data_IF_517601600390
#
_entry.id   IF_517601600390
#
_cell.length_a   1.000
_cell.length_b   1.000
_cell.length_c   1.000
_cell.angle_alpha   90.00
_cell.angle_beta   90.00
_cell.angle_gamma   90.00
#
_symmetry.space_group_name_H-M   'P 1'
#
loop_
_entity.id
_entity.type
_entity.pdbx_description
1 polymer ?
#
# COMPACT_ATOMS: atom_id res chain seq x y z
N UNK A 1 -9.81 3.67 -4.20
CA UNK A 1 -8.86 3.64 -2.51
C UNK A 1 -9.38 4.87 -1.39
N UNK A 2 -11.01 4.56 -1.48
CA UNK A 2 -11.41 5.77 -0.39
C UNK A 2 -11.45 5.27 0.39
N UNK A 3 -10.62 5.50 1.49
CA UNK A 3 -10.27 5.49 3.32
C UNK A 3 -10.34 6.69 3.38
N UNK A 4 -10.13 6.77 5.00
CA UNK A 4 -9.83 8.16 5.41
C UNK A 4 -8.51 7.62 6.65
N UNK A 5 -7.49 7.37 6.10
CA UNK A 5 -6.62 7.46 6.41
C UNK A 5 -5.36 9.00 6.29
N UNK A 6 -4.92 9.23 7.73
CA UNK A 6 -4.59 10.51 7.53
C UNK A 6 -2.58 10.28 6.80
N UNK A 7 -1.98 9.41 6.93
CA UNK A 7 -0.72 8.56 6.45
C UNK A 7 -1.48 7.60 6.01
N UNK A 8 -0.47 7.18 4.55
CA UNK A 8 -0.90 6.16 3.43
C UNK A 8 0.62 5.59 3.31
N UNK A 9 2.24 6.11 3.96
CA UNK A 9 3.22 5.70 3.59
C UNK A 9 4.24 5.42 5.06
N UNK A 10 3.24 5.19 5.79
CA UNK A 10 3.71 4.80 7.04
C UNK A 10 4.21 2.80 7.26
N UNK A 11 4.98 2.80 7.54
CA UNK A 11 5.91 1.42 7.30
C UNK A 11 5.19 0.45 8.48
N UNK A 12 4.71 1.18 9.84
CA UNK A 12 4.58 0.78 10.78
C UNK A 12 2.96 0.43 10.76
N UNK A 13 2.41 -1.17 10.71
CA UNK A 13 1.05 -1.86 10.69
C UNK A 13 1.54 -2.86 11.55
N UNK A 14 -0.10 -3.11 11.91
CA UNK A 14 -0.13 -4.57 12.52
C UNK A 14 -1.30 -4.77 11.86
N UNK A 15 -1.64 -6.47 11.29
CA UNK A 15 -2.75 -7.04 10.42
C UNK A 15 -2.93 -8.39 11.57
N UNK A 16 -4.30 -8.45 11.37
CA UNK A 16 -4.89 -10.29 11.79
C UNK A 16 -4.10 -10.89 10.98
N UNK A 17 -3.97 -11.98 11.71
CA UNK A 17 -4.14 -12.99 10.31
C UNK A 17 -4.64 -13.46 9.46
N UNK A 18 -6.30 -13.21 9.53
CA UNK A 18 -7.47 -13.54 8.54
C UNK A 18 -6.71 -12.52 7.34
N UNK A 19 -6.61 -11.16 7.50
CA UNK A 19 -6.33 -10.49 6.58
C UNK A 19 -4.59 -10.63 5.32
N UNK A 20 -3.72 -11.20 6.10
CA UNK A 20 -2.76 -11.79 5.57
C UNK A 20 -3.08 -12.95 4.63
N UNK A 21 -3.66 -14.24 5.72
CA UNK A 21 -4.01 -15.00 4.20
C UNK A 21 -5.13 -14.86 3.71
N UNK A 22 -5.82 -13.67 3.43
CA UNK A 22 -6.76 -13.13 2.36
C UNK A 22 -6.42 -12.52 1.31
N UNK A 23 -5.17 -11.45 1.43
CA UNK A 23 -3.98 -10.98 0.39
C UNK A 23 -3.08 -12.07 -0.38
N UNK A 24 -2.50 -11.52 -1.16
CA UNK A 24 -1.50 -12.04 -1.84
C UNK A 24 -0.15 -11.36 -1.61
N UNK A 25 0.12 -10.83 -0.51
CA UNK A 25 1.21 -10.00 -0.10
C UNK A 25 2.12 -10.30 -0.49
N UNK A 26 2.93 -11.78 -0.93
CA UNK A 26 3.98 -12.14 -1.01
C UNK A 26 3.91 -12.43 -2.40
N UNK A 27 3.41 -11.81 -3.53
CA UNK A 27 3.22 -11.12 -4.94
C UNK A 27 3.79 -9.99 -4.86
N UNK A 28 3.64 -8.92 -4.05
CA UNK A 28 4.03 -7.58 -3.93
C UNK A 28 5.51 -8.02 -4.79
N UNK A 29 6.02 -6.39 -5.33
CA UNK A 29 7.13 -6.00 -4.81
C UNK A 29 7.72 -5.64 -4.00
N UNK A 30 9.04 -6.26 -3.28
CA UNK A 30 10.29 -6.51 -2.73
C UNK A 30 10.86 -5.06 -2.67
N UNK A 31 10.17 -3.70 -3.15
CA UNK A 31 10.69 -2.36 -3.09
C UNK A 31 9.88 -1.38 -2.40
N UNK A 32 10.00 -0.20 -1.91
CA UNK A 32 9.10 0.59 -1.67
C UNK A 32 7.29 0.59 -1.94
N UNK A 33 7.10 0.57 -2.93
CA UNK A 33 6.20 0.25 -3.74
C UNK A 33 4.64 -0.97 -2.69
N UNK A 34 5.71 -1.93 -2.13
CA UNK A 34 5.49 -3.33 -1.27
C UNK A 34 3.87 -2.79 -0.34
N UNK A 35 4.17 -1.51 0.23
CA UNK A 35 2.97 -1.21 1.47
C UNK A 35 1.94 -0.45 0.31
N UNK A 36 2.31 0.12 -0.52
CA UNK A 36 1.16 0.53 -1.11
C UNK A 36 -0.08 -0.71 -2.08
N UNK A 37 0.85 -1.26 -2.57
CA UNK A 37 0.14 -2.64 -3.03
C UNK A 37 -0.65 -3.58 -1.79
N UNK A 38 -0.05 -3.41 -0.68
CA UNK A 38 -1.22 -4.00 0.27
C UNK A 38 -1.86 -3.39 1.09
N UNK A 39 -2.12 -2.12 1.13
CA UNK A 39 -2.75 -1.58 1.34
C UNK A 39 -4.44 -1.32 -0.02
N UNK A 40 -3.92 -1.49 -0.96
CA UNK A 40 -4.49 -1.92 -2.62
C UNK A 40 -5.26 -3.18 -2.15
N UNK A 41 -4.83 -3.86 -1.66
CA UNK A 41 -5.60 -5.48 -1.91
C UNK A 41 -6.37 -5.33 -0.27
N UNK A 42 -5.80 -4.67 0.61
CA UNK A 42 -6.56 -4.68 1.80
C UNK A 42 -8.05 -3.87 1.58
N UNK A 43 -7.94 -2.86 0.90
CA UNK A 43 -9.30 -1.91 0.43
C UNK A 43 -10.14 -2.81 -0.28
N UNK A 44 -9.32 -3.08 -1.49
CA UNK A 44 -10.45 -3.59 -2.49
C UNK A 44 -10.93 -5.32 -2.21
N UNK A 45 -10.73 -5.97 -0.74
CA UNK A 45 -11.28 -6.71 0.16
C UNK A 45 -12.30 -6.34 1.15
N UNK A 46 -12.30 -4.94 1.01
CA UNK A 46 -13.34 -3.96 2.06
C UNK A 46 -12.55 -4.27 3.32
N UNK A 47 -11.83 -5.05 3.35
CA UNK A 47 -11.44 -4.71 5.31
C UNK A 47 -11.78 -3.65 6.10
N UNK A 48 -12.03 -3.58 7.40
CA UNK A 48 -11.70 -2.13 8.08
C UNK A 48 -10.44 -1.85 8.49
N UNK A 49 -10.06 -0.19 8.27
CA UNK A 49 -8.96 -0.05 8.58
C UNK A 49 -8.60 1.26 9.45
N UNK A 50 -8.13 1.00 10.96
CA UNK A 50 -8.29 1.77 11.76
C UNK A 50 -6.50 2.68 11.69
N UNK A 51 -6.83 3.89 12.07
CA UNK A 51 -5.42 4.90 12.29
C UNK A 51 -5.38 4.78 13.70
N UNK A 52 -4.33 4.90 14.20
CA UNK A 52 -3.73 4.89 15.86
C UNK A 52 -2.46 6.41 15.75
N UNK A 53 -2.40 7.56 15.89
CA UNK A 53 -2.08 8.75 16.29
C UNK A 53 -0.42 8.39 16.73
N UNK A 54 0.38 8.25 15.84
CA UNK A 54 2.10 8.07 16.48
C UNK A 54 2.92 9.35 15.98
N UNK A 55 3.49 9.76 16.73
CA UNK A 55 4.17 10.65 16.57
C UNK A 55 5.73 10.37 15.40
N UNK A 56 5.72 11.07 14.67
CA UNK A 56 6.64 10.70 13.41
C UNK A 56 8.23 11.51 14.26
N UNK A 57 9.38 10.63 14.02
CA UNK A 57 10.48 10.72 14.80
C UNK A 57 11.72 10.52 13.32
N UNK A 58 11.96 12.03 13.19
CA UNK A 58 12.90 11.96 12.15
C UNK A 58 14.86 11.93 13.30
N UNK A 59 15.22 10.61 12.78
CA UNK A 59 16.81 10.81 13.37
C UNK A 59 17.56 10.53 12.28
N UNK A 60 18.82 11.03 12.44
CA UNK A 60 20.00 10.98 11.24
C UNK A 60 20.07 9.36 10.90
N UNK A 61 19.65 8.14 11.22
CA UNK A 61 20.20 6.85 11.30
C UNK A 61 18.53 6.46 10.37
N UNK A 62 17.56 7.43 10.15
CA UNK A 62 16.57 6.70 10.30
C UNK A 62 16.86 6.69 8.37
N UNK A 63 16.46 5.55 7.67
CA UNK A 63 16.23 5.28 6.03
C UNK A 63 15.62 6.51 5.58
N UNK A 64 16.41 7.19 4.66
CA UNK A 64 15.70 8.33 3.69
C UNK A 64 15.82 7.58 2.23
N UNK A 65 14.97 7.49 1.10
CA UNK A 65 14.89 7.53 -0.23
C UNK A 65 15.53 8.58 -1.04
N UNK A 66 16.43 8.51 -2.11
CA UNK A 66 17.25 9.28 -2.70
C UNK A 66 15.87 9.77 -3.79
N UNK A 67 16.08 10.48 -4.09
CA UNK A 67 15.13 11.25 -5.26
C UNK A 67 15.09 10.81 -6.35
N UNK A 68 15.58 9.67 -6.87
CA UNK A 68 15.87 8.81 -8.01
C UNK A 68 14.49 7.47 -7.54
N UNK A 69 15.02 7.42 -6.43
CA UNK A 69 14.06 6.14 -6.10
C UNK A 69 12.84 6.79 -5.28
N UNK A 70 12.52 8.30 -5.21
CA UNK A 70 11.36 8.44 -4.72
C UNK A 70 10.45 8.60 -5.93
N UNK A 71 11.20 9.34 -6.99
CA UNK A 71 10.27 9.46 -8.64
C UNK A 71 9.98 8.09 -9.08
N UNK A 72 10.72 6.84 -8.90
CA UNK A 72 9.91 5.39 -9.42
C UNK A 72 8.79 5.03 -8.43
N UNK A 73 9.40 5.22 -6.82
CA UNK A 73 7.85 4.79 -5.77
C UNK A 73 6.61 5.92 -5.96
N UNK A 74 6.75 7.45 -6.19
CA UNK A 74 5.76 8.15 -6.87
C UNK A 74 4.93 7.51 -8.08
N UNK A 75 5.91 7.57 -9.30
CA UNK A 75 5.05 6.61 -10.46
C UNK A 75 4.36 5.40 -10.21
N UNK A 76 4.95 4.39 -9.25
CA UNK A 76 4.34 3.00 -9.04
C UNK A 76 3.58 3.18 -8.18
N UNK A 77 2.85 4.20 -7.34
CA UNK A 77 1.39 4.67 -6.47
C UNK A 77 0.57 4.99 -7.19
N UNK A 78 1.27 6.09 -8.29
CA UNK A 78 -0.08 6.43 -9.25
C UNK A 78 -0.30 5.10 -9.94
N UNK A 79 0.54 4.25 -10.76
CA UNK A 79 0.12 3.18 -11.55
C UNK A 79 -0.44 2.48 -10.26
N UNK A 80 -0.29 1.86 -8.97
CA UNK A 80 -1.42 0.91 -8.58
C UNK A 80 -2.75 1.54 -7.91
N UNK A 81 -2.55 2.56 -8.15
CA UNK A 81 -3.81 3.51 -7.79
C UNK A 81 -4.91 3.24 -9.36
N UNK A 82 -4.34 3.49 -10.79
CA UNK A 82 -4.82 3.51 -12.10
C UNK A 82 -5.26 1.74 -11.92
N UNK A 83 -4.15 0.57 -11.71
CA UNK A 83 -4.28 -0.69 -11.77
C UNK A 83 -5.61 -0.85 -10.91
N UNK A 84 -5.88 -0.48 -9.71
CA UNK A 84 -6.81 -0.81 -9.01
C UNK A 84 -7.99 -0.13 -8.90
N UNK A 85 -8.15 1.11 -9.44
CA UNK A 85 -9.49 1.19 -10.15
C UNK A 85 -10.18 0.82 -11.48
N UNK A 86 -9.56 0.66 -12.50
CA UNK A 86 -9.11 -0.08 -13.67
C UNK A 86 -10.17 -1.69 -13.03
N UNK A 87 -9.66 -2.23 -12.24
CA UNK A 87 -9.91 -3.65 -11.70
C UNK A 87 -11.15 -3.46 -11.31
N UNK A 88 -11.37 -2.68 -10.21
CA UNK A 88 -12.71 -2.57 -9.62
C UNK A 88 -13.86 -2.49 -10.34
N UNK A 89 -13.81 -1.72 -11.77
CA UNK A 89 -14.59 -1.10 -12.57
C UNK A 89 -14.94 -2.39 -13.44
N UNK A 90 -13.97 -3.45 -13.61
CA UNK A 90 -13.78 -4.26 -14.16
C UNK A 90 -13.82 -4.50 -15.89
N UNK A 91 -12.42 -3.54 -15.58
CA UNK A 91 -11.61 -3.54 -17.22
C UNK A 91 -10.96 -4.38 -17.27
N UNK A 92 -9.87 -4.46 -16.25
CA UNK A 92 -8.76 -5.05 -15.99
C UNK A 92 -9.03 -6.15 -15.19
N UNK A 93 -8.25 -7.58 -15.17
CA UNK A 93 -8.27 -8.65 -14.08
C UNK A 93 -6.63 -8.44 -13.49
N UNK A 94 -6.23 -7.21 -12.61
CA UNK A 94 -4.66 -7.38 -11.80
C UNK A 94 -5.07 -8.51 -10.79
N UNK A 95 -4.01 -9.82 -11.24
CA UNK A 95 -4.36 -11.20 -10.19
C UNK A 95 -3.93 -10.66 -9.19
N UNK A 96 -3.24 -9.38 -8.54
CA UNK A 96 -2.62 -9.06 -6.92
C UNK A 96 -3.77 -8.75 -6.37
N UNK A 97 -4.93 -8.54 -6.92
CA UNK A 97 -6.40 -7.87 -6.21
C UNK A 97 -7.45 -8.98 -6.45
N UNK A 98 -7.01 -9.90 -7.38
CA UNK A 98 -8.01 -10.94 -7.58
C UNK A 98 -7.64 -12.24 -7.43
#
# INVERSE_FOLDING_TARGET
>A
MNQKLSEYHSGFRAFTSEVLKDIKFNENSDDFIFDNQMLAQIMFKNYLIGEITCPTKYFKEASSINFQRSLVYGIGVIWTSIKYFLTKIGIINWKILI
#
